data_IF_316249088857
#
_entry.id   IF_316249088857
#
_cell.length_a   1.000
_cell.length_b   1.000
_cell.length_c   1.000
_cell.angle_alpha   90.00
_cell.angle_beta   90.00
_cell.angle_gamma   90.00
#
_symmetry.space_group_name_H-M   'P 1'
#
loop_
_entity.id
_entity.type
_entity.pdbx_description
1 polymer ?
#
# COMPACT_ATOMS: atom_id res chain seq x y z
N UNK A 1 -7.23 25.90 -3.54
CA UNK A 1 -7.36 24.51 -3.45
C UNK A 1 -7.35 23.76 -4.73
N UNK A 2 -7.06 22.72 -4.60
CA UNK A 2 -6.98 21.63 -6.07
C UNK A 2 -8.74 21.07 -5.33
N UNK A 3 -9.14 21.06 -6.60
CA UNK A 3 -10.59 20.10 -6.93
C UNK A 3 -10.77 18.39 -6.44
N UNK A 4 -11.02 18.46 -5.57
CA UNK A 4 -11.06 16.43 -4.95
C UNK A 4 -11.11 15.88 -6.22
N UNK A 5 -10.98 14.81 -6.60
CA UNK A 5 -10.33 14.00 -7.93
C UNK A 5 -12.32 13.17 -7.63
N UNK A 6 -12.33 13.52 -9.05
CA UNK A 6 -13.73 12.66 -9.75
C UNK A 6 -13.69 10.90 -9.30
N UNK A 7 -12.50 10.43 -9.48
CA UNK A 7 -12.44 9.24 -9.66
C UNK A 7 -11.07 9.01 -8.87
N UNK A 8 -10.93 7.83 -7.69
CA UNK A 8 -9.59 7.43 -7.49
C UNK A 8 -9.37 6.23 -7.83
N UNK A 9 -7.87 5.37 -7.47
CA UNK A 9 -7.70 4.50 -7.72
C UNK A 9 -7.09 3.73 -6.40
N UNK A 10 -7.36 2.72 -6.10
CA UNK A 10 -7.02 1.54 -4.67
C UNK A 10 -6.21 0.44 -5.35
N UNK A 11 -5.04 0.47 -4.46
CA UNK A 11 -4.47 -0.72 -4.56
C UNK A 11 -4.56 -1.63 -3.36
N UNK A 12 -4.86 -2.99 -3.35
CA UNK A 12 -5.59 -3.39 -2.21
C UNK A 12 -4.42 -4.06 -1.90
N UNK A 13 -3.91 -4.43 -0.91
CA UNK A 13 -2.40 -4.97 -0.18
C UNK A 13 -3.00 -5.71 1.11
N UNK A 14 -3.82 -5.94 1.20
CA UNK A 14 -5.04 -6.61 2.26
C UNK A 14 -3.70 -8.49 2.25
N UNK A 15 -4.22 -9.28 1.19
CA UNK A 15 -3.73 -10.56 1.24
C UNK A 15 -2.41 -10.48 1.24
N UNK A 16 -1.44 -9.32 1.02
CA UNK A 16 0.11 -9.78 0.89
C UNK A 16 0.57 -9.08 2.32
N UNK A 17 0.17 -7.88 2.58
CA UNK A 17 0.47 -7.16 4.30
C UNK A 17 -0.39 -7.63 5.25
N UNK A 18 -1.55 -7.65 5.05
CA UNK A 18 -2.06 -8.51 6.06
C UNK A 18 -1.83 -10.62 6.85
N UNK A 19 -1.59 -10.91 5.92
CA UNK A 19 -1.35 -11.92 6.10
C UNK A 19 0.44 -12.08 6.50
N UNK A 20 1.19 -11.06 6.50
CA UNK A 20 2.29 -11.11 6.78
C UNK A 20 2.76 -11.24 8.39
N UNK A 21 1.58 -10.40 8.95
CA UNK A 21 1.89 -9.64 10.28
C UNK A 21 1.21 -10.92 11.20
N UNK A 22 -0.12 -11.49 10.96
CA UNK A 22 -1.15 -12.73 11.72
C UNK A 22 -0.14 -13.54 12.69
N UNK A 23 -0.35 -13.93 13.35
CA UNK A 23 0.26 -14.42 14.20
C UNK A 23 0.14 -16.28 14.11
N UNK A 24 -0.85 -16.12 13.36
CA UNK A 24 -0.90 -17.81 12.84
C UNK A 24 -0.85 -18.15 11.61
N UNK A 25 -0.51 -19.62 10.82
CA UNK A 25 -0.29 -19.78 9.48
C UNK A 25 -1.80 -19.48 9.20
N UNK A 26 -1.43 -18.55 7.96
CA UNK A 26 -2.71 -18.88 7.17
C UNK A 26 -2.72 -19.94 5.91
N UNK A 27 -3.52 -20.55 5.76
CA UNK A 27 -3.57 -21.46 4.75
C UNK A 27 -3.28 -20.80 3.34
N UNK A 28 -2.44 -21.75 2.34
CA UNK A 28 -2.73 -21.55 1.05
C UNK A 28 -3.72 -21.02 0.45
N UNK A 29 -4.32 -21.94 0.77
CA UNK A 29 -5.98 -22.36 0.55
C UNK A 29 -6.89 -21.08 0.59
N UNK A 30 -7.06 -20.60 1.93
CA UNK A 30 -7.51 -19.20 2.60
C UNK A 30 -6.91 -17.64 1.77
N UNK A 31 -5.65 -18.02 1.09
CA UNK A 31 -5.13 -17.02 0.91
C UNK A 31 -5.52 -16.22 -0.84
N UNK A 32 -5.51 -17.86 -1.29
CA UNK A 32 -5.78 -17.90 -2.94
C UNK A 32 -7.29 -17.42 -3.00
N UNK A 33 -8.47 -18.21 -1.82
CA UNK A 33 -9.58 -17.87 -1.57
C UNK A 33 -9.93 -16.16 -1.50
N UNK A 34 -9.24 -15.62 -0.78
CA UNK A 34 -9.23 -14.23 -0.76
C UNK A 34 -9.22 -13.63 -1.99
N UNK A 35 -8.02 -13.72 -2.65
CA UNK A 35 -7.49 -12.79 -3.62
C UNK A 35 -8.58 -13.18 -4.60
N UNK A 36 -8.80 -14.69 -4.72
CA UNK A 36 -9.98 -14.70 -6.19
C UNK A 36 -11.66 -13.88 -5.85
N UNK A 37 -11.69 -14.41 -4.58
CA UNK A 37 -12.79 -13.18 -4.33
C UNK A 37 -12.93 -11.43 -4.19
N UNK A 38 -11.24 -11.04 -3.96
CA UNK A 38 -11.15 -9.62 -4.22
C UNK A 38 -11.27 -9.63 -5.92
N UNK A 39 -10.67 -9.90 -6.37
CA UNK A 39 -10.71 -9.94 -7.79
C UNK A 39 -11.90 -9.81 -8.54
N UNK A 40 -12.99 -10.01 -7.70
CA UNK A 40 -14.55 -10.15 -8.17
C UNK A 40 -15.03 -8.95 -8.21
N UNK A 41 -14.71 -8.17 -7.54
CA UNK A 41 -15.04 -7.03 -6.68
C UNK A 41 -15.08 -5.65 -7.48
N UNK A 42 -14.26 -5.62 -8.68
CA UNK A 42 -13.83 -4.37 -9.38
C UNK A 42 -12.78 -3.79 -9.35
N UNK A 43 -11.42 -4.49 -8.10
CA UNK A 43 -10.42 -3.70 -7.74
C UNK A 43 -9.36 -3.98 -9.20
N UNK A 44 -8.78 -2.91 -9.60
CA UNK A 44 -7.72 -3.02 -10.90
C UNK A 44 -6.57 -3.35 -10.62
N UNK A 45 -6.03 -3.75 -9.42
CA UNK A 45 -4.83 -3.80 -8.35
C UNK A 45 -4.64 -4.57 -7.10
N UNK A 46 -4.25 -5.49 -7.29
CA UNK A 46 -4.03 -6.80 -5.79
C UNK A 46 -2.68 -6.85 -5.56
N UNK A 47 -2.33 -6.62 -4.73
CA UNK A 47 -1.27 -7.13 -4.01
C UNK A 47 -1.24 -8.79 -3.60
N UNK A 48 -0.45 -9.52 -4.36
CA UNK A 48 -0.97 -11.17 -3.81
C UNK A 48 -0.14 -11.75 -2.92
N UNK A 49 1.44 -11.35 -3.19
CA UNK A 49 2.25 -12.22 -2.29
C UNK A 49 3.56 -11.61 -2.09
N UNK A 50 4.41 -11.93 -1.63
CA UNK A 50 5.57 -11.37 -1.09
C UNK A 50 7.06 -12.40 -1.03
N UNK A 51 7.70 -12.33 -1.78
CA UNK A 51 9.20 -13.08 -2.52
C UNK A 51 10.05 -12.42 -1.40
N UNK A 52 10.01 -12.92 -0.45
CA UNK A 52 11.07 -12.20 0.69
C UNK A 52 11.08 -13.34 1.22
N UNK A 53 12.50 -13.63 2.15
CA UNK A 53 12.93 -14.59 2.65
C UNK A 53 12.16 -15.56 3.91
N UNK A 54 11.40 -16.68 3.28
CA UNK A 54 10.88 -17.15 4.93
C UNK A 54 11.34 -17.41 5.61
N UNK A 55 12.60 -17.37 6.33
CA UNK A 55 12.88 -17.45 7.60
C UNK A 55 12.84 -16.46 8.09
N UNK A 56 12.70 -15.12 7.82
CA UNK A 56 12.12 -13.79 8.28
C UNK A 56 10.33 -14.08 8.28
N UNK A 57 9.96 -14.28 7.45
CA UNK A 57 8.55 -14.03 7.32
C UNK A 57 7.91 -15.01 6.79
N UNK A 58 7.72 -16.13 7.35
CA UNK A 58 7.10 -16.97 7.59
C UNK A 58 5.90 -17.42 6.80
N UNK A 59 4.82 -16.23 7.08
CA UNK A 59 3.56 -16.27 6.37
C UNK A 59 3.27 -16.11 5.30
N UNK A 60 4.86 -16.13 4.21
CA UNK A 60 4.93 -15.85 2.86
C UNK A 60 5.87 -17.30 2.05
N UNK A 61 6.36 -18.04 3.40
CA UNK A 61 6.90 -19.54 2.46
C UNK A 61 6.33 -20.71 1.61
N UNK A 62 4.63 -20.46 1.35
CA UNK A 62 4.02 -20.85 0.56
C UNK A 62 3.76 -19.11 -0.99
N UNK A 63 4.76 -18.69 -0.99
CA UNK A 63 4.12 -17.63 -2.43
C UNK A 63 3.83 -17.94 -3.75
N UNK A 64 4.89 -19.22 -3.92
CA UNK A 64 4.73 -19.94 -5.20
C UNK A 64 3.56 -20.38 -5.41
N UNK A 65 3.38 -20.88 -4.43
CA UNK A 65 2.18 -21.70 -4.48
C UNK A 65 0.66 -21.03 -5.00
N UNK A 66 0.75 -19.80 -4.52
CA UNK A 66 -0.37 -18.90 -4.02
C UNK A 66 -0.19 -18.22 -5.31
N UNK A 67 1.01 -17.69 -5.46
CA UNK A 67 1.24 -16.92 -7.24
C UNK A 67 0.81 -18.01 -8.20
N UNK A 68 0.20 -18.97 -8.09
CA UNK A 68 0.25 -20.03 -8.91
C UNK A 68 -1.16 -20.53 -8.94
N UNK A 69 -1.89 -20.59 -8.18
CA UNK A 69 -2.75 -21.49 -7.53
C UNK A 69 -4.18 -19.98 -7.81
N UNK A 70 -4.47 -19.31 -7.48
CA UNK A 70 -5.39 -18.05 -7.89
C UNK A 70 -5.69 -17.67 -9.67
N UNK A 71 -6.93 -17.50 -9.64
CA UNK A 71 -7.85 -17.27 -11.12
C UNK A 71 -7.59 -16.24 -11.43
N UNK A 72 -6.57 -15.75 -12.30
CA UNK A 72 -6.24 -14.60 -13.15
C UNK A 72 -8.01 -13.49 -13.59
N UNK A 73 -7.77 -12.74 -13.30
CA UNK A 73 -9.05 -12.11 -14.16
C UNK A 73 -8.40 -10.98 -14.96
N UNK A 74 -9.49 -10.79 -16.47
CA UNK A 74 -8.93 -9.69 -17.26
C UNK A 74 -9.67 -8.62 -16.17
N UNK A 75 -8.64 -7.84 -16.71
CA UNK A 75 -8.52 -6.07 -16.16
C UNK A 75 -7.88 -5.91 -14.68
N UNK A 76 -7.33 -6.58 -13.91
CA UNK A 76 -7.10 -6.84 -12.74
C UNK A 76 -5.39 -7.00 -13.23
N UNK A 77 -5.11 -6.16 -12.00
CA UNK A 77 -3.12 -6.41 -11.57
C UNK A 77 -2.71 -6.78 -10.59
N UNK A 78 -2.00 -8.35 -11.09
CA UNK A 78 -1.79 -8.58 -9.71
C UNK A 78 0.01 -8.58 -9.50
N UNK A 79 -0.07 -7.60 -8.24
CA UNK A 79 1.40 -7.14 -8.16
C UNK A 79 1.91 -8.47 -6.67
N UNK A 80 3.56 -8.36 -6.73
CA UNK A 80 3.95 -9.29 -5.67
C UNK A 80 4.98 -8.30 -5.23
N UNK A 81 5.85 -8.20 -3.76
CA UNK A 81 6.55 -7.30 -3.47
C UNK A 81 7.86 -8.29 -3.39
N UNK A 82 8.77 -7.65 -3.76
CA UNK A 82 10.47 -8.45 -2.99
C UNK A 82 10.80 -6.86 -2.43
N UNK A 83 12.32 -7.61 -1.56
CA UNK A 83 13.35 -6.58 -1.02
C UNK A 83 14.45 -6.62 -1.90
N UNK A 84 14.88 -7.85 -2.52
CA UNK A 84 15.99 -7.70 -3.28
C UNK A 84 15.73 -8.76 -4.50
N UNK A 85 17.20 -8.98 -4.90
CA UNK A 85 17.30 -9.82 -6.00
C UNK A 85 16.83 -10.81 -6.51
N UNK A 86 17.20 -11.88 -4.98
CA UNK A 86 16.65 -13.19 -4.71
C UNK A 86 14.95 -13.09 -5.29
N UNK A 87 14.42 -12.59 -4.11
CA UNK A 87 12.86 -12.35 -4.29
C UNK A 87 12.24 -11.98 -5.86
N UNK A 88 12.89 -10.81 -6.51
CA UNK A 88 12.96 -10.45 -7.74
C UNK A 88 12.66 -11.30 -8.60
N UNK A 89 14.07 -12.20 -8.85
CA UNK A 89 14.14 -13.16 -9.81
C UNK A 89 12.97 -14.65 -9.55
N UNK A 90 12.48 -14.95 -8.38
CA UNK A 90 11.69 -15.64 -8.16
C UNK A 90 10.16 -15.06 -8.87
N UNK A 91 9.84 -13.92 -8.69
CA UNK A 91 8.54 -12.97 -9.08
C UNK A 91 8.68 -13.72 -10.77
N UNK A 92 9.55 -13.19 -11.26
CA UNK A 92 10.31 -13.64 -12.68
C UNK A 92 9.88 -14.59 -13.58
N UNK A 93 9.78 -15.75 -12.49
CA UNK A 93 9.71 -17.14 -12.71
C UNK A 93 8.15 -17.51 -12.79
N UNK A 94 7.07 -16.32 -12.56
CA UNK A 94 5.49 -16.35 -12.50
C UNK A 94 5.28 -15.18 -13.68
N UNK A 95 4.62 -16.52 -14.50
CA UNK A 95 4.04 -15.57 -15.66
C UNK A 95 2.41 -14.98 -15.03
N UNK A 96 2.34 -13.70 -16.03
CA UNK A 96 0.51 -13.09 -15.17
C UNK A 96 1.17 -12.33 -14.05
N UNK A 97 2.54 -11.67 -13.48
CA UNK A 97 2.20 -10.90 -12.28
C UNK A 97 2.92 -9.92 -13.17
N UNK A 98 2.09 -8.59 -12.89
CA UNK A 98 2.58 -7.10 -13.50
C UNK A 98 3.53 -6.58 -12.62
N UNK A 99 4.74 -6.97 -13.21
CA UNK A 99 5.80 -6.74 -12.57
C UNK A 99 6.43 -5.05 -12.85
N UNK A 100 6.18 -4.26 -11.95
CA UNK A 100 6.95 -2.81 -11.77
C UNK A 100 7.70 -2.91 -10.74
N UNK A 101 8.84 -2.43 -11.15
CA UNK A 101 10.11 -1.71 -10.33
C UNK A 101 9.47 -0.66 -8.95
N UNK A 102 10.14 -0.49 -8.28
CA UNK A 102 9.91 0.12 -7.63
C UNK A 102 11.57 0.69 -6.45
N UNK A 103 11.49 1.90 -6.24
CA UNK A 103 12.63 2.19 -5.56
C UNK A 103 12.25 2.97 -4.01
N UNK A 104 12.82 2.77 -2.79
CA UNK A 104 12.62 2.99 -1.89
C UNK A 104 13.49 3.88 -1.19
N UNK A 105 12.80 4.75 -0.24
CA UNK A 105 14.20 5.68 1.09
C UNK A 105 12.80 5.87 1.79
N UNK A 106 13.22 6.06 2.99
CA UNK A 106 12.79 6.92 4.79
C UNK A 106 12.79 8.33 4.77
N UNK A 107 12.35 9.15 5.86
CA UNK A 107 12.80 10.48 5.86
C UNK A 107 13.69 10.19 7.22
N UNK A 108 13.25 8.61 7.95
CA UNK A 108 14.17 8.74 9.30
C UNK A 108 15.43 7.92 8.76
N UNK A 109 16.59 8.05 8.75
CA UNK A 109 17.84 7.45 9.45
C UNK A 109 17.57 6.45 10.56
N UNK A 110 17.20 6.55 11.92
CA UNK A 110 17.22 5.66 12.76
C UNK A 110 16.07 4.59 12.02
N UNK A 111 14.95 5.08 11.60
CA UNK A 111 14.20 3.95 11.04
C UNK A 111 14.56 2.66 10.11
N UNK A 112 15.34 3.45 9.29
CA UNK A 112 16.23 2.78 8.06
C UNK A 112 17.61 1.97 8.68
N UNK A 113 18.10 2.27 9.51
CA UNK A 113 18.88 1.34 10.11
C UNK A 113 18.13 0.05 11.18
N UNK A 114 17.45 0.49 11.57
CA UNK A 114 16.77 -0.62 12.15
C UNK A 114 15.93 -1.54 11.15
N UNK A 115 15.58 -1.31 10.11
CA UNK A 115 14.53 -2.17 9.23
C UNK A 115 15.51 -2.98 8.03
N UNK A 116 16.43 -2.10 7.64
CA UNK A 116 17.07 -2.56 7.05
C UNK A 116 18.82 -2.74 7.28
N UNK A 117 19.27 -2.77 8.25
CA UNK A 117 20.63 -2.14 8.50
C UNK A 117 21.54 -1.56 8.17
N UNK A 118 21.05 -0.45 7.46
CA UNK A 118 21.73 0.67 6.19
C UNK A 118 21.56 2.15 6.84
N UNK A 119 22.46 2.44 6.14
CA UNK A 119 22.53 4.48 6.01
C UNK A 119 21.73 4.85 4.97
N UNK A 120 21.73 5.88 4.87
CA UNK A 120 21.03 6.94 3.78
C UNK A 120 22.03 6.66 2.37
N UNK A 121 23.16 6.81 2.47
CA UNK A 121 24.25 6.58 1.40
C UNK A 121 24.65 4.94 0.83
N UNK A 122 24.38 4.05 2.32
CA UNK A 122 24.04 2.88 1.19
C UNK A 122 22.65 2.25 0.81
N UNK A 123 22.16 3.02 1.02
CA UNK A 123 20.77 2.57 0.42
C UNK A 123 20.53 3.53 -0.86
N UNK A 124 21.15 4.75 -1.29
CA UNK A 124 21.43 5.22 -2.76
C UNK A 124 22.11 3.65 -3.35
N UNK A 125 22.80 3.67 -2.65
CA UNK A 125 24.04 1.95 -3.61
C UNK A 125 23.07 1.03 -3.79
N UNK A 126 22.34 0.89 -2.84
CA UNK A 126 21.62 -0.45 -3.09
C UNK A 126 19.99 -0.26 -3.95
N UNK A 127 19.71 1.49 -4.05
CA UNK A 127 18.21 1.88 -5.04
C UNK A 127 18.87 1.67 -6.76
N UNK A 128 20.20 2.31 -6.84
CA UNK A 128 21.10 2.29 -7.91
C UNK A 128 20.99 0.81 -8.36
N UNK A 129 21.49 -0.21 -7.36
CA UNK A 129 22.18 -1.79 -8.15
C UNK A 129 20.32 -2.35 -8.59
N UNK A 130 19.40 -1.88 -7.82
CA UNK A 130 17.99 -2.38 -8.15
C UNK A 130 16.99 -1.40 -9.67
N UNK A 131 18.06 -0.62 -9.47
CA UNK A 131 17.11 0.00 -10.77
C UNK A 131 17.93 -0.90 -12.22
N UNK A 132 19.17 -0.81 -12.28
CA UNK A 132 19.96 -1.78 -13.16
C UNK A 132 19.79 -3.37 -13.66
N UNK A 133 19.05 -3.39 -12.07
CA UNK A 133 18.41 -4.79 -12.47
C UNK A 133 16.89 -4.88 -13.21
N UNK A 134 16.22 -3.92 -12.46
CA UNK A 134 15.29 -4.26 -13.09
C UNK A 134 15.43 -3.58 -15.38
N UNK A 135 16.00 -2.59 -15.20
CA UNK A 135 16.55 -2.57 -16.55
C UNK A 135 16.92 -3.80 -17.24
N UNK A 136 18.05 -4.37 -16.72
CA UNK A 136 18.02 -5.65 -17.15
C UNK A 136 17.57 -6.83 -17.66
N UNK A 137 16.35 -6.78 -16.83
CA UNK A 137 15.51 -7.45 -17.29
C UNK A 137 14.03 -6.91 -17.80
N UNK A 138 13.97 -5.44 -18.58
CA UNK A 138 13.00 -4.95 -18.95
C UNK A 138 12.07 -4.51 -18.11
N UNK A 139 11.95 -4.49 -16.96
CA UNK A 139 11.20 -4.30 -16.21
C UNK A 139 11.17 -2.29 -15.26
N UNK A 140 9.92 -1.79 -15.87
CA UNK A 140 9.98 -0.50 -15.63
C UNK A 140 9.71 -0.18 -13.90
N UNK A 141 10.54 1.15 -13.66
CA UNK A 141 10.53 1.27 -12.16
C UNK A 141 9.30 2.73 -12.45
N UNK A 142 8.43 2.55 -11.75
CA UNK A 142 7.29 2.47 -11.64
C UNK A 142 7.09 3.44 -10.87
N UNK A 143 7.55 3.58 -9.22
CA UNK A 143 7.38 4.07 -7.83
C UNK A 143 8.78 3.95 -7.27
N UNK A 144 8.32 4.97 -6.61
CA UNK A 144 8.96 5.86 -5.58
C UNK A 144 8.54 6.32 -4.25
N UNK A 145 8.88 4.92 -3.17
CA UNK A 145 8.29 4.98 -2.12
C UNK A 145 8.76 5.71 -0.62
N UNK A 146 8.33 6.73 -0.02
CA UNK A 146 8.88 7.45 0.68
C UNK A 146 8.01 7.04 2.27
N UNK A 147 9.05 6.07 2.91
CA UNK A 147 8.75 5.59 4.02
C UNK A 147 8.78 7.22 5.52
N UNK A 148 7.66 6.33 6.63
CA UNK A 148 8.02 7.70 7.79
C UNK A 148 7.52 8.79 7.62
N UNK A 149 6.48 8.94 6.40
CA UNK A 149 6.79 10.32 5.89
C UNK A 149 6.35 11.23 6.76
N UNK A 150 5.23 10.98 7.46
CA UNK A 150 4.70 11.63 8.29
C UNK A 150 4.91 12.01 10.08
N UNK A 151 6.01 11.23 10.09
CA UNK A 151 6.38 10.90 11.69
C UNK A 151 6.86 9.16 11.83
N UNK A 152 7.90 9.43 13.20
CA UNK A 152 8.77 8.34 13.13
C UNK A 152 8.73 8.10 14.59
N UNK A 153 8.52 6.98 15.29
CA UNK A 153 9.01 6.31 16.62
C UNK A 153 9.98 6.44 17.12
N UNK A 154 11.07 6.99 15.93
CA UNK A 154 12.33 6.34 16.78
C UNK A 154 13.18 8.29 16.69
N UNK A 155 12.55 8.92 16.01
CA UNK A 155 13.03 10.17 15.47
C UNK A 155 12.11 11.46 15.94
N UNK A 156 10.83 10.92 16.11
CA UNK A 156 9.58 11.93 16.24
C UNK A 156 8.93 12.32 15.04
N UNK A 157 8.39 14.00 15.19
CA UNK A 157 8.06 14.68 14.04
C UNK A 157 8.73 14.55 12.84
N UNK A 158 8.31 14.40 11.38
CA UNK A 158 8.74 14.65 10.28
C UNK A 158 8.49 16.24 9.28
N UNK A 159 9.48 16.98 9.60
CA UNK A 159 8.91 18.57 8.80
C UNK A 159 9.10 18.27 7.23
N UNK A 160 8.11 18.77 6.23
CA UNK A 160 7.74 18.44 4.81
C UNK A 160 9.23 18.60 4.37
N UNK A 161 10.37 19.68 5.05
CA UNK A 161 11.22 19.47 4.21
C UNK A 161 12.30 18.21 4.37
N UNK A 162 12.27 17.66 5.12
CA UNK A 162 12.69 16.13 5.22
C UNK A 162 12.14 15.46 3.55
N UNK A 163 10.75 15.38 3.82
CA UNK A 163 9.72 14.68 2.75
C UNK A 163 10.41 14.52 1.30
N UNK A 164 10.70 16.33 0.99
CA UNK A 164 10.92 17.06 0.12
C UNK A 164 12.65 16.60 -0.54
N UNK A 165 13.17 16.42 0.82
CA UNK A 165 15.15 16.09 0.09
C UNK A 165 15.05 14.06 -0.01
N UNK A 166 14.64 13.71 0.81
CA UNK A 166 14.21 12.25 0.30
C UNK A 166 13.56 11.74 -0.93
N UNK A 167 12.54 12.63 -1.51
CA UNK A 167 11.90 12.17 -2.89
C UNK A 167 13.33 12.68 -3.51
N UNK A 168 13.91 14.05 -3.61
CA UNK A 168 14.67 14.44 -4.78
C UNK A 168 16.34 14.03 -4.74
N UNK A 169 16.03 13.57 -3.50
CA UNK A 169 17.48 12.38 -3.60
C UNK A 169 17.20 10.81 -4.72
N UNK A 170 15.95 10.21 -4.33
CA UNK A 170 15.66 9.28 -4.85
C UNK A 170 15.32 9.62 -6.43
N UNK A 171 14.56 10.84 -7.12
CA UNK A 171 14.59 10.96 -8.48
C UNK A 171 15.53 11.43 -8.82
N UNK A 172 16.66 12.10 -7.91
CA UNK A 172 18.04 12.30 -8.73
C UNK A 172 18.44 10.89 -9.05
N UNK A 173 18.73 9.93 -8.29
CA UNK A 173 19.26 8.43 -8.88
C UNK A 173 18.39 8.10 -9.57
N UNK A 174 17.20 8.14 -9.98
CA UNK A 174 16.10 7.43 -10.85
C UNK A 174 16.78 8.36 -12.10
N UNK A 175 16.86 9.33 -12.32
CA UNK A 175 17.14 10.45 -13.52
C UNK A 175 18.42 10.10 -14.14
N UNK A 176 19.56 9.82 -12.59
CA UNK A 176 21.23 9.33 -13.17
C UNK A 176 21.36 8.08 -14.04
N UNK A 177 20.58 6.94 -13.54
CA UNK A 177 20.13 5.56 -14.20
C UNK A 177 19.36 5.61 -15.62
N UNK A 178 18.53 6.92 -15.90
CA UNK A 178 17.95 7.31 -16.87
C UNK A 178 16.59 6.64 -16.74
N UNK A 179 15.93 6.81 -15.71
CA UNK A 179 14.44 6.32 -15.57
C UNK A 179 13.95 7.60 -15.02
N UNK A 180 12.91 7.32 -15.77
CA UNK A 180 11.85 8.28 -14.86
C UNK A 180 10.88 7.77 -14.42
N UNK A 181 10.52 8.40 -12.91
CA UNK A 181 9.55 7.73 -11.72
C UNK A 181 8.26 8.65 -12.05
N UNK A 182 7.29 7.81 -12.12
CA UNK A 182 5.78 8.37 -12.38
C UNK A 182 4.97 8.54 -11.35
N UNK A 183 5.13 7.67 -9.77
CA UNK A 183 4.71 8.02 -8.84
C UNK A 183 5.55 7.72 -7.43
N UNK A 184 4.80 9.39 -6.49
CA UNK A 184 5.62 9.15 -5.43
C UNK A 184 4.53 8.94 -4.38
N UNK A 185 5.02 7.81 -3.55
CA UNK A 185 4.26 7.42 -2.68
C UNK A 185 4.68 8.08 -1.27
N UNK A 186 4.16 8.19 -0.97
CA UNK A 186 4.40 9.01 0.63
C UNK A 186 3.45 7.70 2.17
N UNK A 187 4.12 7.37 2.42
CA UNK A 187 3.84 6.50 3.41
C UNK A 187 3.59 6.65 4.85
N UNK A 188 2.91 7.01 5.41
CA UNK A 188 2.74 6.58 6.79
C UNK A 188 2.79 5.24 8.01
N UNK A 189 4.00 5.22 7.92
CA UNK A 189 4.94 3.78 8.71
C UNK A 189 3.94 3.40 9.51
N UNK A 190 4.02 4.44 10.35
CA UNK A 190 3.95 3.90 12.01
C UNK A 190 2.54 5.23 12.53
N UNK A 191 1.88 5.26 11.20
CA UNK A 191 0.54 6.16 12.17
C UNK A 191 0.42 7.39 12.72
N UNK A 192 1.32 8.09 12.20
CA UNK A 192 1.64 9.51 12.61
C UNK A 192 1.07 10.38 11.94
N UNK A 193 0.78 10.37 11.15
CA UNK A 193 -0.40 11.45 9.98
C UNK A 193 -1.26 11.83 10.84
N UNK A 194 -1.74 13.01 10.40
CA UNK A 194 -2.82 13.84 10.51
C UNK A 194 -2.83 14.41 9.18
N UNK A 195 -4.90 14.69 9.41
CA UNK A 195 -5.49 15.46 7.92
C UNK A 195 -4.25 17.02 7.95
N UNK A 196 -3.54 17.58 9.22
CA UNK A 196 -2.79 19.06 8.96
C UNK A 196 -1.27 18.24 8.23
N UNK A 197 -0.92 17.65 9.17
CA UNK A 197 0.63 16.90 8.21
C UNK A 197 0.58 16.57 6.70
N UNK A 198 -1.06 15.26 6.48
CA UNK A 198 -0.97 14.84 5.02
C UNK A 198 -0.90 16.72 4.36
N UNK A 199 -2.14 17.72 4.45
CA UNK A 199 -1.73 18.67 3.73
C UNK A 199 -0.29 19.12 3.10
N UNK A 200 0.14 19.30 4.38
CA UNK A 200 1.72 20.08 4.39
C UNK A 200 2.43 19.04 3.90
N UNK A 201 2.76 17.57 4.13
CA UNK A 201 4.24 17.33 3.40
C UNK A 201 3.41 17.00 1.83
N UNK A 202 2.07 16.55 1.28
CA UNK A 202 1.23 16.39 -0.19
C UNK A 202 1.74 17.76 -0.85
N UNK A 203 1.58 19.13 -0.57
CA UNK A 203 1.64 20.22 -0.66
C UNK A 203 3.47 20.47 -1.13
N UNK A 204 3.89 20.33 -0.56
CA UNK A 204 5.49 20.84 -0.36
C UNK A 204 5.66 19.62 -1.54
N UNK A 205 5.35 18.35 -1.29
CA UNK A 205 5.86 17.59 -2.57
C UNK A 205 5.57 18.23 -3.92
N UNK A 206 4.27 18.27 -3.83
CA UNK A 206 3.18 18.72 -5.29
C UNK A 206 4.09 20.06 -5.65
N UNK A 207 3.95 21.01 -4.76
CA UNK A 207 5.32 22.65 -5.23
C UNK A 207 6.20 22.47 -6.03
N UNK A 208 7.24 21.53 -5.40
CA UNK A 208 8.45 21.18 -6.32
C UNK A 208 8.23 19.88 -7.41
N UNK A 209 6.96 19.37 -7.58
CA UNK A 209 6.96 17.71 -8.47
C UNK A 209 5.48 18.44 -9.02
N UNK A 210 4.80 19.13 -9.72
CA UNK A 210 3.66 19.15 -9.94
C UNK A 210 3.32 18.13 -10.67
N UNK A 211 3.74 17.37 -12.04
CA UNK A 211 3.55 16.11 -12.25
C UNK A 211 3.68 14.88 -12.07
N UNK A 212 4.24 14.49 -11.09
CA UNK A 212 4.30 13.62 -10.62
C UNK A 212 2.60 13.17 -9.99
N UNK A 213 2.07 12.08 -10.16
CA UNK A 213 1.04 11.70 -9.23
C UNK A 213 1.89 11.11 -7.95
N UNK A 214 0.91 11.86 -6.79
CA UNK A 214 1.43 11.60 -5.66
C UNK A 214 0.09 10.21 -5.37
N UNK A 215 0.87 9.24 -4.48
CA UNK A 215 0.30 8.42 -3.84
C UNK A 215 -0.15 8.37 -2.75
N UNK A 216 -0.90 7.72 -1.49
CA UNK A 216 -0.58 7.58 -0.51
C UNK A 216 -1.11 6.40 0.32
N UNK A 217 0.01 5.64 1.32
CA UNK A 217 -0.41 4.16 1.74
C UNK A 217 -0.53 5.06 3.67
N UNK A 218 -1.30 4.73 4.06
CA UNK A 218 -2.30 4.98 4.99
C UNK A 218 -2.11 4.25 6.19
N UNK A 219 -1.78 4.83 7.70
CA UNK A 219 -1.99 3.22 8.41
C UNK A 219 -3.40 3.90 9.69
N UNK A 220 -4.35 3.05 9.54
CA UNK A 220 -5.17 3.93 10.24
C UNK A 220 -5.12 3.24 12.55
N UNK A 221 -3.50 2.94 12.65
CA UNK A 221 -3.47 2.61 13.88
C UNK A 221 -3.69 4.03 15.24
N UNK A 222 -4.16 4.94 14.80
CA UNK A 222 -4.94 5.89 15.70
C UNK A 222 -6.19 6.60 15.06
N UNK A 223 -6.65 5.81 14.59
CA UNK A 223 -8.37 5.99 13.81
C UNK A 223 -7.99 7.40 13.36
N UNK A 224 -6.88 7.48 12.36
CA UNK A 224 -6.99 8.71 11.16
C UNK A 224 -7.15 8.69 10.14
N UNK A 225 -6.72 7.15 9.50
CA UNK A 225 -6.64 6.39 8.39
C UNK A 225 -7.46 7.36 7.29
N UNK A 226 -8.98 7.02 7.58
CA UNK A 226 -9.88 8.02 6.65
C UNK A 226 -9.73 9.44 6.56
N UNK A 227 -9.89 9.93 7.77
CA UNK A 227 -9.33 11.31 7.91
C UNK A 227 -8.29 11.99 7.09
N UNK A 228 -7.54 11.14 6.86
CA UNK A 228 -5.79 11.48 6.28
C UNK A 228 -6.06 11.30 4.63
N UNK A 229 -7.01 10.06 4.38
CA UNK A 229 -7.02 10.08 3.31
C UNK A 229 -8.66 11.14 2.26
N UNK A 230 -9.07 11.79 3.23
CA UNK A 230 -9.57 12.60 2.59
C UNK A 230 -8.98 14.00 2.72
N UNK A 231 -8.07 14.21 3.66
CA UNK A 231 -7.23 14.92 3.69
C UNK A 231 -6.18 15.06 2.20
N UNK A 232 -5.95 13.86 1.80
CA UNK A 232 -4.91 13.98 0.74
C UNK A 232 -5.93 13.94 -0.72
N UNK A 233 -7.23 13.76 -0.69
CA UNK A 233 -8.12 14.20 -1.70
C UNK A 233 -8.41 15.55 -2.03
N UNK A 234 -8.70 16.29 -0.98
CA UNK A 234 -8.75 17.82 -1.05
C UNK A 234 -7.37 18.67 -1.50
N UNK A 235 -6.12 17.50 -1.39
CA UNK A 235 -4.89 18.22 -2.16
C UNK A 235 -4.64 18.17 -3.68
N UNK A 236 -5.52 16.67 -3.75
CA UNK A 236 -5.80 16.02 -5.26
C UNK A 236 -5.15 14.81 -5.38
N UNK A 237 -4.79 14.05 -4.33
CA UNK A 237 -4.62 12.84 -4.24
C UNK A 237 -5.17 11.60 -5.02
N UNK A 238 -5.26 11.22 -5.67
CA UNK A 238 -6.20 10.25 -6.23
C UNK A 238 -5.21 8.66 -6.58
N UNK A 239 -4.39 8.40 -5.84
CA UNK A 239 -3.84 7.09 -5.97
C UNK A 239 -4.08 6.72 -4.06
N UNK A 240 -3.98 5.54 -3.54
CA UNK A 240 -4.07 5.05 -1.95
C UNK A 240 -3.94 3.82 -2.31
N UNK A 241 -2.84 3.29 -1.21
CA UNK A 241 -2.96 1.89 -0.52
C UNK A 241 -3.92 1.59 0.30
N UNK A 242 -5.01 0.56 0.64
CA UNK A 242 -5.94 0.06 1.24
C UNK A 242 -5.47 -1.34 1.61
N UNK A 243 -6.28 -2.04 2.34
CA UNK A 243 -6.31 -3.11 2.91
C UNK A 243 -7.40 -3.83 3.30
N UNK A 244 -8.33 -4.29 2.70
CA UNK A 244 -9.44 -4.94 2.91
C UNK A 244 -9.66 -5.32 4.60
N UNK A 245 -10.66 -4.98 5.36
CA UNK A 245 -10.90 -5.08 6.28
C UNK A 245 -9.84 -4.47 7.32
N UNK A 246 -8.95 -3.60 6.92
CA UNK A 246 -8.34 -3.12 7.36
C UNK A 246 -7.21 -4.13 8.27
N UNK A 247 -6.89 -4.68 7.17
CA UNK A 247 -5.66 -6.27 7.60
C UNK A 247 -4.24 -5.17 7.20
N UNK A 248 -3.35 -5.74 8.11
CA UNK A 248 -1.97 -5.42 7.82
C UNK A 248 -1.64 -4.49 8.94
N UNK A 249 -0.65 -3.53 8.59
CA UNK A 249 0.50 -2.89 9.77
C UNK A 249 1.77 -2.75 9.68
N UNK A 250 2.34 -2.08 10.35
CA UNK A 250 3.92 -1.78 10.61
C UNK A 250 4.07 -2.36 11.77
N UNK A 251 4.89 -4.03 11.78
CA UNK A 251 5.65 -4.81 13.01
C UNK A 251 6.92 -3.60 13.76
N UNK A 252 6.91 -2.86 13.58
CA UNK A 252 7.75 -1.94 13.96
C UNK A 252 7.20 -0.66 15.09
N UNK A 253 5.58 -0.38 14.13
CA UNK A 253 5.06 0.08 15.58
C UNK A 253 4.31 -0.55 16.84
N UNK A 254 5.04 -1.76 17.01
CA UNK A 254 5.19 -2.62 17.85
C UNK A 254 3.69 -2.31 19.05
N UNK A 255 2.56 -2.07 18.21
CA UNK A 255 1.36 -1.51 19.13
C UNK A 255 0.14 -2.88 18.84
N UNK A 256 -0.16 -3.74 19.50
CA UNK A 256 -0.60 -5.10 19.90
C UNK A 256 -1.97 -4.31 19.63
N UNK A 257 -2.95 -5.20 18.28
CA UNK A 257 -4.48 -4.51 18.31
C UNK A 257 -4.39 -3.73 17.62
N UNK A 258 -3.36 -2.08 17.65
CA UNK A 258 -3.90 -1.89 16.73
C UNK A 258 -3.99 -1.51 15.06
N UNK A 259 -5.18 -0.69 14.46
CA UNK A 259 -5.78 -1.09 13.05
C UNK A 259 -4.12 -0.96 11.87
N UNK A 260 -4.48 -1.68 11.25
CA UNK A 260 -3.18 -1.67 10.08
C UNK A 260 -4.04 -0.87 9.78
N UNK A 261 -3.44 -0.88 7.62
CA UNK A 261 -4.13 -0.03 6.58
C UNK A 261 -5.43 0.73 6.92
N UNK A 262 -5.09 1.94 6.34
CA UNK A 262 -6.70 2.27 6.23
C UNK A 262 -7.92 1.22 5.40
N UNK A 263 -8.90 0.72 5.72
CA UNK A 263 -9.58 -0.04 5.50
C UNK A 263 -10.31 0.38 4.03
N UNK A 264 -10.44 -0.61 2.85
CA UNK A 264 -10.38 -0.67 2.12
C UNK A 264 -12.20 -0.04 1.62
N UNK A 265 -12.97 -1.08 2.81
CA UNK A 265 -14.63 -0.81 2.42
C UNK A 265 -14.58 0.32 2.67
N UNK A 266 -14.32 0.88 3.83
CA UNK A 266 -14.38 2.19 4.70
C UNK A 266 -13.67 3.74 3.64
N UNK A 267 -12.70 3.60 2.93
CA UNK A 267 -12.21 4.08 1.73
C UNK A 267 -13.47 4.72 0.73
N UNK A 268 -14.10 3.40 0.23
CA UNK A 268 -14.76 3.04 -1.07
C UNK A 268 -15.86 3.55 -0.63
N UNK A 269 -16.67 3.16 0.74
CA UNK A 269 -18.10 3.99 1.15
C UNK A 269 -17.93 5.44 1.52
N UNK A 270 -16.96 6.12 1.73
CA UNK A 270 -16.74 7.11 1.97
C UNK A 270 -16.45 8.27 0.28
N UNK A 271 -16.03 7.39 -0.51
CA UNK A 271 -16.02 7.86 -2.05
C UNK A 271 -16.81 7.68 -2.53
N UNK A 272 -17.94 6.84 -2.26
CA UNK A 272 -19.18 6.38 -2.79
C UNK A 272 -20.27 7.12 -2.64
N UNK A 273 -20.07 7.82 -1.02
CA UNK A 273 -21.19 9.18 -0.52
C UNK A 273 -20.84 10.00 -0.54
N UNK A 274 -19.34 10.30 -1.51
CA UNK A 274 -18.96 11.67 -1.84
C UNK A 274 -19.15 11.75 -3.85
N UNK A 275 -19.55 11.25 -4.03
CA UNK A 275 -19.22 10.75 -5.52
C UNK A 275 -18.23 10.71 -5.99
N UNK A 276 -17.57 10.18 -5.63
CA UNK A 276 -16.07 9.81 -6.39
C UNK A 276 -15.91 8.44 -6.96
N UNK A 277 -15.83 8.42 -8.16
CA UNK A 277 -15.98 6.99 -8.78
C UNK A 277 -14.62 6.21 -8.17
N UNK A 278 -14.72 4.84 -7.84
CA UNK A 278 -13.54 3.81 -7.55
C UNK A 278 -13.35 3.08 -8.67
N UNK A 279 -14.61 2.51 -9.50
CA UNK A 279 -15.25 1.15 -9.91
C UNK A 279 -15.19 0.01 -9.10
N UNK A 280 -15.39 -0.01 -7.73
CA UNK A 280 -15.43 -0.85 -7.11
C UNK A 280 -16.82 -1.43 -6.39
N UNK A 281 -16.96 -2.25 -6.60
CA UNK A 281 -18.40 -2.65 -5.73
C UNK A 281 -18.58 -2.96 -4.11
N UNK A 282 -19.13 -2.44 -3.44
CA UNK A 282 -18.93 -1.56 -2.50
C UNK A 282 -19.16 -2.66 -1.25
N UNK A 283 -20.58 -4.10 -2.10
CA UNK A 283 -21.47 -4.90 -0.83
C UNK A 283 -20.16 -5.94 -1.60
N UNK A 284 -19.71 -6.40 -2.82
CA UNK A 284 -19.22 -8.03 -3.02
C UNK A 284 -17.51 -7.32 -2.10
N UNK A 285 -17.05 -6.25 -1.72
CA UNK A 285 -15.83 -6.17 -0.79
C UNK A 285 -16.51 -6.40 0.48
N UNK A 286 -17.13 -5.54 1.17
CA UNK A 286 -17.85 -6.36 2.68
C UNK A 286 -18.12 -7.89 2.52
N UNK A 287 -17.98 -8.31 1.45
CA UNK A 287 -18.31 -9.79 1.88
C UNK A 287 -16.94 -10.18 1.82
N UNK A 288 -15.98 -9.50 0.73
CA UNK A 288 -14.25 -10.35 1.29
C UNK A 288 -13.45 -9.94 2.34
N UNK A 289 -14.18 -8.51 3.15
CA UNK A 289 -13.99 -8.16 4.05
C UNK A 289 -14.77 -9.19 5.33
N UNK A 290 -15.47 -9.76 5.18
CA UNK A 290 -16.19 -10.56 6.19
C UNK A 290 -15.65 -12.01 6.22
N UNK A 291 -15.03 -12.48 5.01
CA UNK A 291 -14.22 -13.09 4.64
C UNK A 291 -12.57 -13.38 5.49
N UNK A 292 -12.45 -12.28 5.38
CA UNK A 292 -10.77 -11.99 5.48
C UNK A 292 -10.21 -12.11 7.02
N UNK A 293 -12.01 -11.89 7.61
CA UNK A 293 -12.10 -11.76 9.68
C UNK A 293 -12.65 -13.34 9.73
N UNK A 294 -13.19 -14.44 8.94
CA UNK A 294 -13.00 -15.69 9.32
C UNK A 294 -12.20 -16.08 9.25
N UNK A 295 -10.84 -15.97 7.68
CA UNK A 295 -9.98 -16.55 7.53
C UNK A 295 -8.86 -16.27 8.40
N UNK A 296 -8.26 -15.05 9.43
CA UNK A 296 -7.73 -14.48 10.39
C UNK A 296 -8.58 -15.12 11.90
N UNK A 297 -9.87 -15.44 12.05
CA UNK A 297 -10.11 -15.85 13.22
C UNK A 297 -10.46 -15.09 14.28
N UNK A 298 -9.84 -13.67 14.13
CA UNK A 298 -10.19 -12.47 15.42
C UNK A 298 -10.76 -10.99 14.93
N UNK A 299 -11.45 -10.19 15.37
CA UNK A 299 -11.83 -9.38 14.76
C UNK A 299 -11.28 -8.05 14.33
N UNK A 300 -11.60 -7.61 12.70
CA UNK A 300 -11.10 -6.65 12.04
C UNK A 300 -11.34 -5.70 12.77
N UNK A 301 -10.81 -4.32 12.72
CA UNK A 301 -11.42 -2.94 12.33
C UNK A 301 -11.97 -2.47 11.54
N UNK A 302 -12.45 -2.88 10.13
CA UNK A 302 -13.31 -2.33 9.22
C UNK A 302 -14.72 -2.12 9.97
N UNK A 303 -15.19 -0.31 9.83
CA UNK A 303 -16.62 -0.59 10.05
C UNK A 303 -17.51 -0.87 9.10
N UNK A 304 -17.62 -0.67 8.07
CA UNK A 304 -18.46 -0.47 6.81
C UNK A 304 -18.88 -2.37 6.43
N UNK A 305 -17.42 -3.30 7.42
CA UNK A 305 -17.76 -5.10 7.08
C UNK A 305 -18.95 -5.34 7.98
N UNK A 306 -19.54 -4.71 8.76
CA UNK A 306 -20.33 -4.56 10.18
C UNK A 306 -21.49 -3.54 9.75
N UNK A 307 -21.33 -2.60 9.38
CA UNK A 307 -22.53 -1.45 9.33
C UNK A 307 -23.08 -1.77 7.93
N UNK A 308 -22.87 -2.47 7.03
CA UNK A 308 -23.05 -2.27 5.59
C UNK A 308 -23.09 -1.04 4.63
N UNK A 309 -23.61 -1.17 3.07
CA UNK A 309 -24.13 0.12 2.77
C UNK A 309 -24.61 0.80 3.03
N UNK A 310 -25.10 2.17 2.71
CA UNK A 310 -26.61 2.88 2.28
C UNK A 310 -27.26 2.07 1.98
N UNK A 311 -26.82 1.69 0.54
CA UNK A 311 -27.68 1.65 -0.77
C UNK A 311 -28.77 0.46 -0.40
N UNK A 312 -28.16 -0.49 0.39
CA UNK A 312 -29.12 -1.23 1.16
C UNK A 312 -30.49 -0.80 1.99
N UNK A 313 -30.17 0.01 2.83
CA UNK A 313 -30.93 0.57 4.18
C UNK A 313 -31.61 1.60 2.82
N UNK A 314 -31.54 2.21 2.23
CA UNK A 314 -31.88 3.43 1.47
C UNK A 314 -33.14 2.25 0.42
N UNK A 315 -32.76 1.06 0.01
CA UNK A 315 -33.68 0.32 -0.63
C UNK A 315 -35.21 0.11 0.20
N UNK A 316 -34.85 0.13 1.45
CA UNK A 316 -36.11 -0.20 2.19
C UNK A 316 -37.05 1.27 2.13
N UNK A 317 -36.71 1.71 2.10
CA UNK A 317 -37.34 3.55 2.00
C UNK A 317 -38.25 3.51 0.50
N UNK A 318 -38.11 2.81 -1.08
CA UNK A 318 -37.96 2.81 -2.02
C UNK A 318 -39.19 1.73 -2.33
#
# INVERSE_FOLDING_TARGET
>A
MNEIPAQIQINEEGPREGFQIEPGPISTASKIELIDALSETGLNKIQVASFVNPKRVPGWADADEVVSGFARRAGVRYDVLWLNEKGFKRALEHDGLSLRGSISTTTSEAFMRNNTNRGFEDNERVQRNQIHLYQAHGVVVERLSVMTAFGCNFEGDIEPGKIVSAVESMLRIAEECGETIEIISLADSMGWATPRSIKQGVGAVRERWPDHTIALHLHDTRGQGIANAYAGMEMGVSRFDASVAGLGGCPFAKLKGAAGNVCTEDLVFMCEEMGIETGIQLDALIECAQLAEAIVGHPLPGSIMHAGSLAEVRSRFH
#
